data_IF_629242539360
#
_entry.id   IF_629242539360
#
_cell.length_a   1.000
_cell.length_b   1.000
_cell.length_c   1.000
_cell.angle_alpha   90.00
_cell.angle_beta   90.00
_cell.angle_gamma   90.00
#
_symmetry.space_group_name_H-M   'P 1'
#
loop_
_entity.id
_entity.type
_entity.pdbx_description
1 polymer ?
#
# COMPACT_ATOMS: atom_id res chain seq x y z
N UNK A 1 -2.15 9.26 7.55
CA UNK A 1 -2.07 10.79 7.74
C UNK A 1 -2.79 11.66 6.63
N UNK A 2 -3.43 12.49 7.07
CA UNK A 2 -4.22 13.41 6.52
C UNK A 2 -3.57 14.89 5.88
N UNK A 3 -4.11 14.86 4.04
CA UNK A 3 -3.30 15.72 3.52
C UNK A 3 -4.12 17.01 2.79
N UNK A 4 -5.70 16.62 2.86
CA UNK A 4 -6.76 17.02 2.98
C UNK A 4 -7.34 18.31 4.30
N UNK A 5 -8.36 18.61 3.93
CA UNK A 5 -9.30 19.87 4.76
C UNK A 5 -10.50 19.65 4.27
N UNK A 6 -11.58 18.63 4.19
CA UNK A 6 -12.80 18.16 3.33
C UNK A 6 -12.12 17.49 2.23
N UNK A 7 -13.41 17.78 1.38
CA UNK A 7 -13.20 17.50 -0.49
C UNK A 7 -12.53 18.53 -1.04
N UNK A 8 -12.81 19.79 -1.04
CA UNK A 8 -12.47 20.88 -1.16
C UNK A 8 -11.17 21.52 -1.26
N UNK A 9 -10.43 21.25 0.15
CA UNK A 9 -9.07 22.15 0.25
C UNK A 9 -8.18 21.11 0.82
N UNK A 10 -6.96 21.53 0.58
CA UNK A 10 -5.88 20.41 0.90
C UNK A 10 -5.71 21.81 2.62
N UNK A 11 -5.02 20.80 3.63
CA UNK A 11 -4.56 21.23 4.35
C UNK A 11 -3.47 22.65 4.31
N UNK A 12 -3.43 23.56 4.62
CA UNK A 12 -2.48 24.90 4.40
C UNK A 12 -0.93 24.22 5.13
N UNK A 13 -0.59 23.34 5.39
CA UNK A 13 0.84 22.88 5.89
C UNK A 13 1.29 22.33 4.46
N UNK A 14 0.60 21.53 3.76
CA UNK A 14 0.97 20.96 2.01
C UNK A 14 0.76 21.25 1.24
N UNK A 15 1.58 21.61 0.27
CA UNK A 15 1.16 21.08 -1.45
C UNK A 15 0.94 19.40 -1.48
N UNK A 16 0.42 19.47 -2.60
CA UNK A 16 0.62 17.63 -3.29
C UNK A 16 0.18 17.96 -5.05
N UNK A 17 1.09 17.09 -5.31
CA UNK A 17 1.03 16.89 -6.85
C UNK A 17 0.52 15.28 -7.13
N UNK A 18 -0.03 15.22 -8.12
CA UNK A 18 -0.50 13.92 -8.01
C UNK A 18 -0.28 13.48 -9.29
N UNK A 19 -0.19 12.04 -9.53
CA UNK A 19 -0.21 10.94 -10.59
C UNK A 19 -1.75 11.53 -11.59
N UNK A 20 -1.23 11.92 -12.92
CA UNK A 20 -2.47 12.79 -13.71
C UNK A 20 -2.65 12.06 -15.14
N UNK A 21 -1.37 11.44 -15.91
CA UNK A 21 -1.45 10.97 -16.84
C UNK A 21 -0.31 9.75 -17.11
N UNK A 22 -0.56 8.81 -17.43
CA UNK A 22 0.65 7.72 -17.81
C UNK A 22 1.22 8.04 -18.91
N UNK A 23 2.48 8.76 -19.22
CA UNK A 23 3.13 9.89 -20.27
C UNK A 23 3.50 8.61 -21.00
N UNK A 24 4.63 7.80 -20.17
CA UNK A 24 4.92 6.62 -21.02
C UNK A 24 5.11 5.00 -20.50
N UNK A 25 4.45 3.98 -20.85
CA UNK A 25 4.71 3.04 -20.75
C UNK A 25 5.53 1.93 -21.64
N UNK A 26 5.81 0.72 -20.82
CA UNK A 26 6.72 0.13 -21.36
C UNK A 26 6.65 -1.19 -20.64
N UNK A 27 6.76 -2.35 -21.03
CA UNK A 27 7.26 -3.24 -20.22
C UNK A 27 8.76 -4.17 -20.19
N UNK A 28 9.08 -5.01 -19.26
CA UNK A 28 10.17 -5.76 -19.11
C UNK A 28 9.65 -6.73 -19.37
N UNK A 29 10.45 -8.12 -19.23
CA UNK A 29 10.36 -9.57 -19.29
C UNK A 29 9.27 -10.25 -17.90
N UNK A 30 9.30 -8.96 -16.97
CA UNK A 30 8.35 -9.40 -15.36
C UNK A 30 8.10 -8.17 -14.73
N UNK A 31 7.77 -6.98 -15.49
CA UNK A 31 7.41 -5.62 -15.23
C UNK A 31 6.85 -4.69 -16.01
N UNK A 32 5.52 -4.33 -15.92
CA UNK A 32 5.11 -2.55 -16.29
C UNK A 32 6.04 -1.48 -15.63
N UNK A 33 6.42 -0.95 -16.57
CA UNK A 33 6.63 0.23 -15.75
C UNK A 33 6.28 1.95 -16.68
N UNK A 34 5.58 2.65 -15.71
CA UNK A 34 5.28 3.72 -16.09
C UNK A 34 5.68 4.95 -15.50
N UNK A 35 6.27 5.80 -16.58
CA UNK A 35 6.30 7.23 -16.46
C UNK A 35 5.03 8.09 -16.51
N UNK A 36 4.57 8.37 -14.74
CA UNK A 36 3.52 9.15 -15.11
C UNK A 36 3.92 10.71 -14.84
N UNK A 37 2.70 11.61 -15.34
CA UNK A 37 3.16 13.14 -15.04
C UNK A 37 1.76 13.69 -14.56
N UNK A 38 2.33 14.91 -13.37
CA UNK A 38 1.77 15.55 -12.54
C UNK A 38 0.68 16.20 -13.40
N UNK A 39 0.61 16.77 -14.45
CA UNK A 39 -0.30 17.87 -15.21
C UNK A 39 -0.03 16.85 -16.69
N UNK A 40 -1.59 16.56 -16.88
CA UNK A 40 -1.90 16.16 -18.32
C UNK A 40 -1.15 16.61 -19.32
N UNK A 41 0.20 16.02 -20.39
CA UNK A 41 0.60 16.76 -21.26
C UNK A 41 -0.17 16.68 -22.65
N UNK A 42 -1.53 16.20 -23.22
CA UNK A 42 -2.28 16.17 -23.89
C UNK A 42 -1.85 16.48 -25.69
N UNK A 43 -0.30 15.28 -25.94
CA UNK A 43 0.52 15.45 -26.84
C UNK A 43 0.54 16.83 -26.98
N UNK A 44 0.79 17.92 -26.01
CA UNK A 44 1.70 18.98 -26.77
C UNK A 44 2.85 19.13 -25.97
N UNK A 45 4.59 18.66 -26.65
CA UNK A 45 5.41 18.82 -26.24
C UNK A 45 5.38 20.40 -25.22
N UNK A 46 5.25 21.34 -25.45
CA UNK A 46 5.46 22.28 -24.67
C UNK A 46 5.15 22.16 -23.12
N UNK A 47 4.26 21.16 -22.77
CA UNK A 47 3.78 20.95 -21.72
C UNK A 47 4.47 19.96 -20.76
N UNK A 48 5.32 19.09 -21.43
CA UNK A 48 5.70 18.27 -21.28
C UNK A 48 7.48 18.08 -20.35
N UNK A 49 7.43 19.63 -19.25
CA UNK A 49 8.64 20.17 -19.16
C UNK A 49 7.89 21.21 -17.55
N UNK A 50 8.92 21.51 -17.34
CA UNK A 50 8.47 21.69 -15.90
C UNK A 50 7.37 21.90 -14.95
N UNK A 51 7.83 20.22 -14.55
CA UNK A 51 6.38 19.89 -13.77
C UNK A 51 7.11 18.18 -13.32
N UNK A 52 6.05 17.95 -12.42
CA UNK A 52 6.99 16.55 -11.51
C UNK A 52 6.33 15.31 -11.86
N UNK A 53 6.90 14.47 -12.10
CA UNK A 53 6.91 13.05 -12.56
C UNK A 53 7.32 11.67 -11.43
N UNK A 54 6.38 10.31 -11.80
CA UNK A 54 6.44 9.51 -11.04
C UNK A 54 7.38 8.43 -11.95
N UNK A 55 7.88 7.69 -11.13
CA UNK A 55 8.50 6.37 -11.71
C UNK A 55 7.69 5.38 -10.96
N UNK A 56 6.91 4.84 -11.61
CA UNK A 56 5.80 3.45 -11.32
C UNK A 56 6.27 1.89 -11.94
N UNK A 57 6.08 1.11 -11.08
CA UNK A 57 6.78 -0.26 -11.62
C UNK A 57 6.22 -1.18 -10.63
N UNK A 58 4.89 -2.04 -11.79
CA UNK A 58 4.12 -3.00 -11.11
C UNK A 58 4.45 -4.05 -11.63
N UNK A 59 5.38 -5.16 -10.77
CA UNK A 59 5.69 -6.24 -10.73
C UNK A 59 5.06 -7.52 -9.93
N UNK A 60 5.68 -8.51 -10.46
CA UNK A 60 5.03 -9.64 -10.06
C UNK A 60 6.22 -10.56 -8.59
N UNK A 61 6.11 -10.50 -8.12
CA UNK A 61 6.88 -10.84 -7.09
C UNK A 61 6.64 -12.75 -6.95
N UNK A 62 5.47 -12.93 -6.91
CA UNK A 62 5.02 -14.20 -6.17
C UNK A 62 3.36 -14.65 -7.40
N UNK A 63 3.04 -15.44 -8.09
CA UNK A 63 1.89 -15.74 -8.73
C UNK A 63 0.58 -15.28 -7.84
N UNK A 64 -0.53 -14.38 -8.03
CA UNK A 64 -1.49 -13.50 -7.69
C UNK A 64 -0.80 -12.80 -6.95
N UNK A 65 -0.03 -11.78 -6.51
CA UNK A 65 0.48 -11.08 -5.73
C UNK A 65 1.25 -9.96 -7.03
N UNK A 66 0.92 -8.88 -7.01
CA UNK A 66 1.50 -7.28 -7.78
C UNK A 66 2.21 -6.80 -6.39
N UNK A 67 3.26 -6.71 -6.90
CA UNK A 67 4.19 -5.28 -6.32
C UNK A 67 4.28 -3.98 -7.02
N UNK A 68 4.02 -2.97 -6.46
CA UNK A 68 3.78 -1.94 -6.56
C UNK A 68 4.77 -0.43 -6.08
N UNK A 69 5.60 -0.20 -6.97
CA UNK A 69 6.58 1.05 -6.67
C UNK A 69 6.66 2.12 -7.26
N UNK A 70 6.32 2.88 -6.35
CA UNK A 70 6.17 4.49 -6.36
C UNK A 70 7.62 5.22 -6.29
N UNK A 71 8.23 6.09 -7.32
CA UNK A 71 9.58 6.91 -6.88
C UNK A 71 8.99 8.13 -7.51
N UNK A 72 9.14 9.29 -6.68
CA UNK A 72 9.26 10.57 -7.26
C UNK A 72 11.36 11.28 -7.42
N UNK A 73 12.15 11.12 -6.54
CA UNK A 73 13.29 10.90 -6.52
C UNK A 73 13.87 10.01 -6.24
N UNK A 74 14.68 9.19 -7.26
CA UNK A 74 15.50 8.57 -6.86
C UNK A 74 16.91 8.43 -6.03
N UNK A 75 17.17 9.48 -5.67
CA UNK A 75 18.55 10.00 -5.31
C UNK A 75 19.12 10.03 -3.74
N UNK A 76 17.78 10.10 -3.17
CA UNK A 76 17.85 9.12 -1.82
C UNK A 76 18.38 8.27 -1.37
N UNK A 77 19.63 8.41 -0.45
CA UNK A 77 19.79 7.45 -0.25
C UNK A 77 19.11 5.80 0.65
N UNK A 78 19.38 5.03 0.25
CA UNK A 78 18.62 3.58 1.21
C UNK A 78 19.26 3.64 2.38
N UNK A 79 18.77 3.31 3.39
CA UNK A 79 19.36 3.09 4.81
C UNK A 79 18.92 2.00 5.47
N UNK A 80 17.86 1.00 5.00
CA UNK A 80 17.20 -0.11 5.78
C UNK A 80 16.93 0.36 7.22
N UNK A 81 16.61 -0.51 7.77
CA UNK A 81 16.50 -2.08 7.66
C UNK A 81 15.30 -2.16 6.19
N UNK A 82 15.19 -3.61 6.12
CA UNK A 82 13.98 -3.66 5.25
C UNK A 82 12.91 -5.23 5.25
N UNK A 83 11.97 -5.02 4.78
CA UNK A 83 11.48 -6.68 5.51
C UNK A 83 12.18 -7.89 4.55
N UNK A 84 12.28 -9.01 5.02
CA UNK A 84 12.23 -10.35 4.64
C UNK A 84 11.52 -10.42 3.66
N UNK A 85 11.20 -10.83 1.92
CA UNK A 85 10.92 -11.12 1.61
C UNK A 85 11.21 -12.39 0.45
N UNK A 86 10.14 -13.44 0.49
CA UNK A 86 10.36 -14.69 -0.53
C UNK A 86 9.88 -14.45 -1.44
N UNK A 87 10.23 -13.71 -2.69
CA UNK A 87 10.06 -14.05 -4.41
C UNK A 87 10.29 -14.82 -4.40
N UNK A 88 9.39 -15.55 -5.71
CA UNK A 88 9.38 -16.60 -6.27
C UNK A 88 9.56 -16.06 -8.04
N UNK A 89 10.00 -17.00 -8.74
CA UNK A 89 9.97 -16.86 -10.43
C UNK A 89 8.79 -17.13 -10.48
N UNK A 90 7.98 -16.06 -11.02
CA UNK A 90 6.65 -16.44 -11.84
C UNK A 90 6.34 -16.23 -13.38
N UNK A 91 6.06 -17.00 -14.11
CA UNK A 91 5.36 -16.34 -15.30
C UNK A 91 4.27 -15.22 -15.20
N UNK A 92 4.56 -14.61 -16.22
CA UNK A 92 3.88 -12.99 -16.52
C UNK A 92 2.98 -13.17 -17.99
N UNK A 93 1.91 -12.68 -18.06
CA UNK A 93 1.95 -12.38 -19.32
C UNK A 93 1.05 -11.12 -19.42
N UNK A 94 1.37 -10.01 -20.62
CA UNK A 94 1.26 -9.33 -21.33
C UNK A 94 0.34 -9.04 -22.28
N UNK A 95 -0.83 -7.84 -21.68
CA UNK A 95 -1.87 -8.02 -23.20
C UNK A 95 -1.97 -6.17 -22.96
N UNK A 96 -2.36 -5.72 -24.39
CA UNK A 96 -2.25 -4.52 -24.55
C UNK A 96 -3.38 -4.23 -26.04
N UNK A 97 -4.62 -3.31 -25.06
CA UNK A 97 -5.61 -2.41 -26.18
C UNK A 97 -5.65 -1.36 -26.55
N UNK A 98 -6.48 -1.11 -27.09
CA UNK A 98 -7.06 0.33 -27.24
C UNK A 98 -6.87 1.13 -26.03
N UNK A 99 -7.23 1.34 -24.75
CA UNK A 99 -7.55 1.80 -24.25
C UNK A 99 -6.36 1.37 -22.81
N UNK A 100 -5.89 0.08 -22.55
CA UNK A 100 -4.88 -0.04 -21.74
C UNK A 100 -3.88 -0.94 -21.56
N UNK A 101 -2.73 -1.01 -20.86
CA UNK A 101 -1.87 -2.21 -20.61
C UNK A 101 -2.37 -2.94 -19.33
N UNK A 102 -2.08 -3.96 -19.74
CA UNK A 102 -2.57 -5.20 -18.60
C UNK A 102 -1.34 -5.76 -18.57
N UNK A 103 -1.07 -6.52 -17.02
CA UNK A 103 -0.12 -7.37 -16.90
C UNK A 103 -1.23 -8.67 -15.61
N UNK A 104 -0.75 -9.38 -16.12
CA UNK A 104 -1.64 -10.61 -15.48
C UNK A 104 -0.55 -11.84 -14.69
N UNK A 105 -1.04 -12.13 -13.73
CA UNK A 105 -0.25 -13.19 -12.72
C UNK A 105 -1.08 -14.27 -12.72
N UNK A 106 -1.34 -15.69 -12.29
CA UNK A 106 -2.62 -16.59 -12.08
C UNK A 106 -3.91 -15.97 -12.50
N UNK A 107 -4.76 -15.68 -11.05
CA UNK A 107 -5.53 -15.23 -11.56
C UNK A 107 -6.12 -13.53 -11.17
N UNK A 108 -5.49 -12.49 -11.06
CA UNK A 108 -5.51 -11.52 -11.09
C UNK A 108 -4.25 -10.88 -12.12
N UNK A 109 -5.07 -10.06 -12.33
CA UNK A 109 -4.55 -8.66 -13.63
C UNK A 109 -4.80 -7.14 -13.07
N UNK A 110 -3.48 -6.47 -13.40
CA UNK A 110 -3.27 -5.04 -12.83
C UNK A 110 -3.23 -4.33 -14.18
N UNK A 111 -4.19 -3.79 -14.62
CA UNK A 111 -4.58 -2.88 -15.95
C UNK A 111 -4.31 -1.53 -15.65
N UNK A 112 -3.70 -0.75 -16.77
CA UNK A 112 -3.03 1.34 -16.07
C UNK A 112 -3.91 1.66 -17.72
N UNK A 113 -4.18 2.37 -17.30
CA UNK A 113 -5.42 3.24 -18.50
C UNK A 113 -4.55 4.18 -19.54
N UNK A 114 -5.08 4.10 -20.45
CA UNK A 114 -4.07 5.07 -21.39
C UNK A 114 -4.47 6.30 -21.41
N UNK A 115 -6.14 6.83 -21.36
CA UNK A 115 -6.53 8.24 -21.72
C UNK A 115 -6.60 8.63 -20.31
N UNK A 116 -7.07 8.36 -19.23
CA UNK A 116 -7.19 8.74 -18.03
C UNK A 116 -6.38 7.91 -17.12
N UNK A 117 -5.77 8.72 -15.94
CA UNK A 117 -4.87 8.35 -15.04
C UNK A 117 -5.34 7.25 -14.04
N UNK A 118 -5.09 6.16 -14.17
CA UNK A 118 -5.52 4.63 -13.35
C UNK A 118 -5.31 3.52 -13.01
N UNK A 119 -4.60 2.86 -11.92
CA UNK A 119 -4.36 1.59 -11.76
C UNK A 119 -4.87 0.88 -11.22
N UNK A 120 -5.38 -0.14 -11.38
CA UNK A 120 -6.99 -0.72 -11.18
C UNK A 120 -6.55 -2.33 -11.63
N UNK A 121 -6.59 -3.05 -10.22
CA UNK A 121 -6.44 -4.49 -10.29
C UNK A 121 -8.14 -5.37 -9.93
N UNK A 122 -7.69 -6.83 -10.52
CA UNK A 122 -8.69 -7.40 -11.09
C UNK A 122 -8.49 -9.12 -10.83
N UNK A 123 -9.42 -9.46 -10.41
CA UNK A 123 -9.32 -11.24 -10.05
C UNK A 123 -11.00 -11.63 -9.18
N UNK A 124 -11.06 -12.51 -10.14
CA UNK A 124 -12.44 -13.96 -10.35
C UNK A 124 -13.22 -12.77 -10.96
N UNK A 125 -12.65 -12.36 -12.37
CA UNK A 125 -13.63 -11.91 -13.36
C UNK A 125 -13.82 -10.21 -12.89
N UNK A 126 -13.83 -9.54 -12.18
CA UNK A 126 -14.36 -8.51 -11.37
C UNK A 126 -13.07 -7.26 -10.71
N UNK A 127 -13.78 -5.93 -10.86
CA UNK A 127 -12.57 -5.04 -10.23
C UNK A 127 -12.50 -5.40 -8.54
N UNK A 128 -11.43 -5.19 -8.19
CA UNK A 128 -11.08 -5.55 -6.67
C UNK A 128 -11.11 -4.30 -5.93
N UNK A 129 -9.91 -3.42 -6.58
CA UNK A 129 -9.61 -1.92 -6.09
C UNK A 129 -8.95 -0.87 -7.31
N UNK A 130 -8.99 0.02 -6.98
CA UNK A 130 -7.89 0.86 -8.11
C UNK A 130 -7.28 1.85 -7.11
N UNK A 131 -6.11 2.63 -7.72
CA UNK A 131 -5.52 3.76 -7.78
C UNK A 131 -5.99 4.84 -8.88
N UNK A 132 -6.71 5.76 -8.54
CA UNK A 132 -7.57 6.71 -10.13
C UNK A 132 -7.13 8.05 -9.26
N UNK A 133 -8.02 8.87 -9.80
CA UNK A 133 -8.20 10.07 -9.99
C UNK A 133 -7.56 10.67 -8.47
N UNK A 134 -6.54 11.13 -7.85
CA UNK A 134 -5.67 11.62 -6.67
C UNK A 134 -5.26 10.69 -6.13
N UNK A 135 -5.07 9.50 -6.41
CA UNK A 135 -4.58 8.22 -5.77
C UNK A 135 -3.20 8.37 -5.51
N UNK A 136 -2.70 7.95 -5.86
CA UNK A 136 -0.96 8.48 -6.32
C UNK A 136 -0.71 9.61 -5.68
N UNK A 137 0.12 10.54 -5.02
CA UNK A 137 0.80 11.42 -5.33
C UNK A 137 2.01 11.51 -4.06
N UNK A 138 2.73 12.83 -4.26
CA UNK A 138 4.08 13.52 -3.49
C UNK A 138 2.90 14.64 -2.75
N UNK A 139 3.32 14.54 -1.40
CA UNK A 139 3.19 16.03 -0.29
C UNK A 139 4.36 16.02 0.14
N UNK A 140 4.21 17.31 0.31
CA UNK A 140 5.68 18.37 0.84
C UNK A 140 4.83 19.94 1.71
N UNK A 141 6.09 19.94 2.54
CA UNK A 141 5.83 21.03 3.30
C UNK A 141 5.54 22.33 2.71
N UNK A 142 4.38 23.14 2.61
CA UNK A 142 4.56 24.54 2.11
C UNK A 142 5.44 25.78 2.63
N UNK A 143 5.92 26.63 1.36
CA UNK A 143 7.40 27.19 1.59
C UNK A 143 8.49 26.83 2.10
N UNK A 144 8.80 25.36 1.33
CA UNK A 144 9.94 24.80 1.03
C UNK A 144 9.53 24.27 -0.53
N UNK A 145 11.23 24.35 -1.05
CA UNK A 145 11.52 23.92 -2.09
C UNK A 145 10.43 22.34 -2.42
N UNK A 146 10.69 21.34 -3.50
CA UNK A 146 11.04 20.06 -3.11
C UNK A 146 11.67 19.46 -2.42
N UNK A 147 12.87 20.18 -2.13
CA UNK A 147 13.74 19.59 -1.14
C UNK A 147 13.74 20.01 0.38
N UNK A 148 12.62 19.79 0.53
CA UNK A 148 12.26 20.31 2.15
C UNK A 148 12.26 19.07 3.12
N UNK A 149 13.08 19.45 3.86
CA UNK A 149 13.05 18.21 5.18
C UNK A 149 12.27 17.14 5.49
N UNK A 150 10.47 17.16 5.32
CA UNK A 150 9.53 16.61 5.19
C UNK A 150 9.30 16.31 3.57
N UNK A 151 8.88 15.37 2.86
CA UNK A 151 8.19 14.93 1.99
C UNK A 151 7.50 13.51 2.39
N UNK A 152 6.26 13.43 1.40
CA UNK A 152 5.53 12.12 2.04
C UNK A 152 5.27 11.49 0.67
N UNK A 153 5.52 10.11 0.19
CA UNK A 153 4.63 9.17 -0.70
C UNK A 153 3.28 8.95 -0.23
N UNK A 154 2.18 8.82 -0.78
CA UNK A 154 0.57 7.70 -0.60
C UNK A 154 0.29 7.14 -1.73
N UNK A 155 -0.60 6.56 -1.58
CA UNK A 155 -1.37 6.36 -2.63
C UNK A 155 -2.89 6.27 -1.50
N UNK A 156 -4.16 5.80 -2.46
CA UNK A 156 -5.20 5.71 -2.32
C UNK A 156 -6.02 5.03 -2.64
N UNK A 157 -6.44 3.62 -2.30
CA UNK A 157 -6.67 2.32 -2.93
C UNK A 157 -8.30 2.50 -2.73
N UNK A 158 -9.13 2.32 -3.67
CA UNK A 158 -10.95 2.51 -3.79
C UNK A 158 -11.17 1.00 -3.24
N UNK A 159 -12.64 1.84 -2.15
CA UNK A 159 -13.26 0.55 -1.27
C UNK A 159 -14.55 0.30 -2.06
N UNK A 160 -14.82 -0.85 -2.37
CA UNK A 160 -16.34 -0.66 -3.01
C UNK A 160 -17.69 -0.70 -1.66
N UNK A 161 -18.28 -0.77 -2.12
CA UNK A 161 -19.93 -0.95 -1.77
C UNK A 161 -19.98 -1.86 -0.70
N UNK A 162 -20.26 -1.96 0.79
CA UNK A 162 -20.21 -2.86 1.84
C UNK A 162 -18.39 -3.89 1.79
N UNK A 163 -17.66 -3.02 1.18
CA UNK A 163 -16.51 -3.65 1.49
C UNK A 163 -15.78 -3.16 2.69
N UNK A 164 -14.97 -3.72 3.60
CA UNK A 164 -14.85 -4.00 4.84
C UNK A 164 -13.22 -4.47 5.24
N UNK A 165 -12.34 -3.66 5.65
CA UNK A 165 -10.89 -3.44 6.15
C UNK A 165 -10.87 -4.49 7.06
N UNK A 166 -9.67 -5.27 7.51
CA UNK A 166 -9.37 -6.09 8.56
C UNK A 166 -7.99 -6.17 8.83
N UNK A 167 -7.51 -6.07 9.76
CA UNK A 167 -5.13 -6.84 9.86
C UNK A 167 -5.23 -5.20 10.68
N UNK A 168 -3.86 -5.14 9.98
CA UNK A 168 -3.40 -3.71 10.42
C UNK A 168 -2.40 -3.90 11.83
N UNK A 169 -2.35 -5.38 12.32
CA UNK A 169 -1.64 -5.58 13.22
C UNK A 169 -2.60 -6.32 14.27
N UNK A 170 -2.36 -6.73 15.58
CA UNK A 170 -3.01 -6.84 16.97
C UNK A 170 -3.24 -5.06 17.31
N UNK A 171 -5.10 -5.22 17.32
CA UNK A 171 -5.64 -3.73 17.27
C UNK A 171 -6.77 -4.58 18.43
N UNK A 172 -7.05 -3.33 19.57
CA UNK A 172 -7.75 -3.87 20.47
C UNK A 172 -8.91 -2.60 20.39
N UNK A 173 -9.29 -2.27 19.22
CA UNK A 173 -10.15 -1.06 18.93
C UNK A 173 -11.87 -2.27 18.11
N UNK A 174 -12.51 -1.98 17.10
CA UNK A 174 -13.61 -2.60 16.45
C UNK A 174 -12.43 -3.00 15.55
N UNK A 175 -12.84 -4.40 15.38
CA UNK A 175 -12.84 -5.23 14.24
C UNK A 175 -12.76 -5.01 12.90
N UNK A 176 -13.63 -4.50 12.53
CA UNK A 176 -13.78 -3.49 11.17
C UNK A 176 -12.69 -1.98 11.40
N UNK A 177 -11.77 -1.99 10.54
CA UNK A 177 -11.02 -0.59 10.23
C UNK A 177 -11.29 0.42 9.67
N UNK A 178 -12.64 0.23 8.76
CA UNK A 178 -13.30 1.47 8.23
C UNK A 178 -13.39 2.36 9.08
N UNK A 179 -13.02 3.92 9.05
CA UNK A 179 -13.48 4.82 10.09
C UNK A 179 -12.36 5.10 11.12
N UNK A 180 -11.53 4.34 10.51
CA UNK A 180 -10.06 4.32 11.33
C UNK A 180 -8.92 4.89 10.71
N UNK A 181 -7.95 5.92 11.94
CA UNK A 181 -6.48 6.73 11.42
C UNK A 181 -5.68 5.04 12.11
N UNK A 182 -4.87 4.58 11.27
CA UNK A 182 -3.96 3.63 12.48
C UNK A 182 -2.66 4.01 11.99
N UNK A 183 -1.75 4.22 12.49
CA UNK A 183 -0.09 4.44 12.64
C UNK A 183 0.44 2.82 12.87
N UNK A 184 1.54 2.85 12.02
CA UNK A 184 2.74 2.05 11.84
C UNK A 184 3.16 2.03 13.06
N UNK A 185 3.16 1.85 14.47
CA UNK A 185 4.53 2.32 15.73
C UNK A 185 3.74 1.47 17.01
N UNK A 186 4.90 0.18 17.25
CA UNK A 186 5.10 -0.57 18.04
C UNK A 186 5.26 0.69 19.29
N UNK A 187 4.05 0.73 20.34
CA UNK A 187 4.00 1.48 21.41
C UNK A 187 3.83 0.18 22.59
N UNK A 188 4.50 0.57 23.74
CA UNK A 188 3.39 0.14 25.13
C UNK A 188 2.57 0.71 25.86
N UNK A 189 1.31 0.53 25.07
CA UNK A 189 0.09 1.26 25.50
C UNK A 189 -1.10 0.27 26.04
N UNK A 190 -0.57 -0.75 26.36
CA UNK A 190 -1.44 -1.87 27.10
C UNK A 190 -2.80 -2.15 26.04
N UNK A 191 -4.08 -3.03 26.42
CA UNK A 191 -4.96 -3.51 25.08
C UNK A 191 -6.33 -2.88 25.63
N UNK A 192 -6.01 -1.56 25.58
CA UNK A 192 -7.13 -0.32 26.35
C UNK A 192 -7.26 1.05 25.49
N UNK A 193 -6.43 0.93 24.53
CA UNK A 193 -6.18 1.96 23.72
C UNK A 193 -5.71 2.21 22.41
N UNK A 194 -5.71 2.64 21.51
CA UNK A 194 -5.40 2.50 20.14
C UNK A 194 -4.07 2.13 19.61
N UNK A 195 -3.43 2.64 20.24
CA UNK A 195 -1.81 2.20 20.41
C UNK A 195 -1.23 0.25 20.56
N UNK A 196 -0.79 -0.45 19.92
CA UNK A 196 -0.51 -1.53 19.64
C UNK A 196 0.68 -1.78 19.48
N UNK A 197 1.46 -3.09 20.42
CA UNK A 197 2.54 -3.55 20.88
C UNK A 197 2.79 -4.32 18.93
N UNK A 198 1.88 -4.67 18.32
CA UNK A 198 2.16 -5.53 16.96
C UNK A 198 1.67 -4.92 15.86
N UNK A 199 2.49 -3.83 15.19
CA UNK A 199 1.78 -3.41 14.15
C UNK A 199 2.23 -3.96 13.33
N UNK A 200 1.52 -4.19 11.99
CA UNK A 200 2.35 -4.82 10.64
C UNK A 200 0.82 -4.03 9.86
N UNK A 201 1.80 -3.37 8.62
CA UNK A 201 1.66 -2.42 7.61
C UNK A 201 0.92 -3.48 6.59
N UNK A 202 0.13 -4.46 6.94
CA UNK A 202 -0.87 -5.56 6.25
C UNK A 202 -2.22 -5.56 6.73
N UNK A 203 -3.06 -4.72 5.67
CA UNK A 203 -4.63 -5.11 5.67
C UNK A 203 -5.34 -6.11 4.91
N UNK A 204 -6.07 -6.56 4.85
CA UNK A 204 -7.40 -7.15 4.34
C UNK A 204 -9.00 -7.04 3.92
N UNK A 205 -9.46 -7.22 2.58
CA UNK A 205 -10.97 -6.79 2.92
C UNK A 205 -11.79 -8.05 2.71
N UNK A 206 -12.98 -7.94 2.94
CA UNK A 206 -13.92 -9.51 3.15
C UNK A 206 -14.39 -9.48 0.95
N UNK A 207 -13.68 -8.00 0.26
CA UNK A 207 -13.63 -8.43 -1.57
C UNK A 207 -12.84 -9.72 -1.24
N UNK A 208 -11.52 -10.18 -0.64
CA UNK A 208 -10.79 -11.80 -1.05
C UNK A 208 -9.34 -10.87 -1.46
N UNK A 209 -9.13 -9.68 -1.20
CA UNK A 209 -7.73 -9.59 -1.53
C UNK A 209 -6.98 -8.38 -0.13
N UNK A 210 -5.85 -9.01 -0.13
CA UNK A 210 -4.63 -7.96 0.98
C UNK A 210 -3.94 -6.76 0.56
N UNK A 211 -3.52 -5.90 1.06
CA UNK A 211 -2.47 -5.31 0.95
C UNK A 211 -1.17 -4.97 1.86
N UNK A 212 -0.03 -5.12 1.30
CA UNK A 212 0.91 -5.10 2.23
C UNK A 212 1.64 -3.88 2.10
N UNK A 213 1.88 -2.95 2.58
CA UNK A 213 2.58 -1.86 2.38
C UNK A 213 4.57 -1.96 3.23
N UNK A 214 5.31 -1.95 2.32
CA UNK A 214 6.41 -2.90 2.10
C UNK A 214 7.49 -1.08 3.06
N UNK A 215 6.98 -1.31 4.49
CA UNK A 215 7.63 0.14 4.39
C UNK A 215 7.93 0.19 6.03
N UNK A 216 9.26 -0.40 6.87
CA UNK A 216 9.96 -0.28 8.10
C UNK A 216 9.65 0.44 8.86
N UNK A 217 9.34 1.78 8.32
CA UNK A 217 9.09 3.11 9.73
C UNK A 217 7.62 3.58 9.38
N UNK A 218 6.93 4.52 10.12
CA UNK A 218 6.29 5.04 10.37
C UNK A 218 4.93 5.41 8.87
N UNK A 219 4.51 4.02 8.74
CA UNK A 219 3.55 3.89 7.75
C UNK A 219 2.22 4.64 8.53
N UNK A 220 0.92 5.56 7.94
CA UNK A 220 -0.16 6.30 8.28
C UNK A 220 -0.91 5.66 7.74
N UNK A 221 -2.27 4.92 8.05
CA UNK A 221 -3.09 4.84 7.44
C UNK A 221 -4.29 5.48 7.82
N UNK A 222 -5.14 6.32 6.62
CA UNK A 222 -6.72 6.66 6.59
C UNK A 222 -7.41 5.14 5.78
N UNK A 223 -8.32 4.89 6.77
CA UNK A 223 -9.20 3.62 6.33
C UNK A 223 -10.45 4.25 6.83
N UNK A 224 -11.06 4.84 5.17
CA UNK A 224 -11.97 5.29 4.97
C UNK A 224 -12.26 6.76 6.10
N UNK A 225 -11.04 7.37 6.68
CA UNK A 225 -11.60 8.15 7.34
C UNK A 225 -10.89 9.84 6.54
N UNK A 226 -10.08 10.10 5.58
CA UNK A 226 -9.99 11.04 4.46
C UNK A 226 -10.81 11.16 3.61
N UNK A 227 -10.95 10.28 2.91
CA UNK A 227 -11.43 9.57 1.79
C UNK A 227 -12.39 8.43 2.02
N UNK A 228 -13.94 8.83 2.34
CA UNK A 228 -14.59 7.82 2.94
C UNK A 228 -15.10 5.99 1.76
N UNK A 229 -14.37 6.64 0.87
CA UNK A 229 -14.40 5.53 0.10
C UNK A 229 -13.01 4.70 -0.83
N UNK A 230 -11.90 5.01 0.24
CA UNK A 230 -10.61 4.73 0.03
C UNK A 230 -9.74 4.31 1.42
N UNK A 231 -9.17 3.33 1.21
CA UNK A 231 -7.95 3.24 1.91
C UNK A 231 -6.68 3.70 1.93
N UNK A 232 -6.42 5.08 2.35
CA UNK A 232 -4.90 5.60 1.94
C UNK A 232 -4.03 5.39 2.81
N UNK A 233 -2.69 5.37 2.48
CA UNK A 233 -1.37 5.23 3.26
C UNK A 233 -0.30 6.12 2.83
N UNK A 234 0.49 6.67 3.59
CA UNK A 234 1.22 7.26 3.19
C UNK A 234 2.47 7.10 4.06
N UNK A 235 3.86 6.97 3.62
CA UNK A 235 5.22 7.11 4.37
C UNK A 235 5.65 8.41 4.05
N UNK A 236 7.06 8.77 4.91
CA UNK A 236 7.48 9.79 4.49
C UNK A 236 9.00 9.72 3.40
N UNK A 237 9.21 10.20 2.89
CA UNK A 237 9.95 10.25 1.71
C UNK A 237 9.88 10.49 0.05
N UNK A 238 10.52 9.63 -0.75
CA UNK A 238 10.45 9.96 -2.70
C UNK A 238 10.17 8.29 -2.54
N UNK A 239 9.58 7.17 -2.22
CA UNK A 239 9.56 5.85 -2.40
C UNK A 239 8.28 5.62 -1.73
N UNK A 240 7.33 4.50 -2.42
CA UNK A 240 5.95 3.92 -1.52
C UNK A 240 6.17 2.41 -2.39
N UNK A 241 6.12 1.47 -1.85
CA UNK A 241 5.97 0.36 -1.91
C UNK A 241 4.80 -0.65 -1.42
N UNK A 242 4.58 -1.05 -2.20
CA UNK A 242 3.25 -1.87 -1.61
C UNK A 242 2.83 -3.49 -2.52
N UNK A 243 2.20 -3.99 -1.92
CA UNK A 243 1.43 -5.69 -2.75
C UNK A 243 0.13 -5.41 -2.60
N UNK A 244 -0.06 -5.91 -3.46
CA UNK A 244 -1.52 -6.36 -3.64
C UNK A 244 -1.87 -7.82 -3.74
N UNK A 245 -2.05 -8.66 -2.88
CA UNK A 245 -1.95 -9.78 -2.56
C UNK A 245 -3.69 -10.39 -3.20
N UNK A 246 -4.19 -11.27 -4.11
CA UNK A 246 -5.11 -11.92 -3.97
C UNK A 246 -5.64 -13.33 -3.52
N UNK A 247 -6.26 -13.31 -3.11
CA UNK A 247 -7.25 -14.73 -2.37
C UNK A 247 -7.99 -15.71 -3.39
N UNK A 248 -9.38 -15.50 -4.22
CA UNK A 248 -10.17 -14.86 -3.37
C UNK A 248 -10.86 -15.14 -1.84
N UNK A 249 -10.45 -16.26 -1.37
CA UNK A 249 -10.32 -16.38 0.02
C UNK A 249 -10.04 -15.61 0.65
N UNK A 250 -10.04 -15.17 2.09
CA UNK A 250 -9.24 -15.03 3.19
C UNK A 250 -8.38 -15.55 3.58
N UNK A 251 -8.41 -17.16 3.57
CA UNK A 251 -7.02 -17.90 3.48
C UNK A 251 -6.72 -18.15 2.73
N UNK A 252 -7.00 -17.73 1.47
CA UNK A 252 -6.02 -18.04 0.62
C UNK A 252 -5.26 -16.30 0.66
N UNK A 253 -5.51 -15.27 0.78
CA UNK A 253 -4.92 -14.10 1.10
C UNK A 253 -3.94 -14.10 2.10
N UNK A 254 -3.56 -14.77 3.16
CA UNK A 254 -3.08 -15.23 4.27
C UNK A 254 -2.09 -16.02 3.89
N UNK A 255 -2.65 -17.20 3.20
CA UNK A 255 -1.52 -18.07 2.79
C UNK A 255 -0.41 -17.83 2.07
N UNK A 256 -0.58 -16.77 0.65
CA UNK A 256 0.33 -16.02 -0.11
C UNK A 256 1.19 -14.60 0.65
N UNK A 257 0.66 -13.84 1.62
CA UNK A 257 1.07 -13.49 2.37
C UNK A 257 2.45 -13.75 3.36
N UNK A 258 1.74 -15.12 4.09
CA UNK A 258 3.02 -15.57 4.79
C UNK A 258 3.47 -16.23 4.00
N UNK A 259 3.68 -16.89 2.63
CA UNK A 259 4.57 -16.97 1.86
C UNK A 259 5.76 -15.91 1.49
N UNK A 260 5.12 -15.27 1.35
CA UNK A 260 5.78 -13.92 1.09
C UNK A 260 6.53 -13.42 2.40
N UNK A 261 6.07 -13.42 3.41
CA UNK A 261 6.58 -12.52 4.76
C UNK A 261 7.06 -13.55 5.49
N UNK A 262 7.07 -15.02 5.51
CA UNK A 262 7.30 -15.84 6.32
C UNK A 262 6.34 -16.83 7.12
N UNK A 263 6.34 -18.20 6.98
CA UNK A 263 5.40 -19.03 7.56
C UNK A 263 5.50 -18.90 9.57
N UNK A 264 4.38 -19.14 9.51
CA UNK A 264 4.49 -19.23 11.26
C UNK A 264 5.08 -20.84 11.35
N UNK A 265 5.96 -21.12 12.66
CA UNK A 265 6.76 -22.61 12.84
C UNK A 265 5.19 -22.85 13.72
N UNK A 266 5.96 -24.23 13.59
CA UNK A 266 4.40 -25.61 13.90
C UNK A 266 5.20 -25.30 15.59
N UNK A 267 4.41 -24.87 16.58
CA UNK A 267 5.08 -25.18 18.27
C UNK A 267 4.76 -26.27 18.74
N UNK A 268 6.20 -26.72 19.74
CA UNK A 268 5.84 -28.35 20.23
C UNK A 268 4.68 -28.33 21.11
N UNK A 269 4.10 -29.93 21.06
CA UNK A 269 2.43 -29.83 21.53
C UNK A 269 2.73 -29.43 22.99
N UNK A 270 3.34 -29.72 23.82
CA UNK A 270 3.82 -29.29 25.19
C UNK A 270 2.98 -27.87 25.66
N UNK A 271 3.36 -26.73 24.06
CA UNK A 271 2.76 -25.13 24.86
C UNK A 271 1.85 -24.90 24.69
N UNK A 272 0.65 -25.89 23.91
CA UNK A 272 -0.70 -26.35 24.30
C UNK A 272 -1.24 -26.45 25.70
N UNK A 273 -0.73 -26.71 26.42
CA UNK A 273 -0.66 -27.04 27.99
C UNK A 273 -1.35 -25.72 28.67
N UNK A 274 -1.64 -25.81 29.85
CA UNK A 274 -1.49 -24.96 30.64
C UNK A 274 -0.66 -24.42 30.68
N UNK A 275 -0.50 -22.56 31.09
CA UNK A 275 0.37 -22.16 31.43
C UNK A 275 0.05 -21.45 32.80
N UNK A 276 1.18 -21.39 33.99
CA UNK A 276 0.92 -20.77 35.28
C UNK A 276 2.49 -20.12 35.33
N UNK A 277 2.39 -18.98 35.54
CA UNK A 277 3.22 -17.40 36.50
C UNK A 277 3.07 -17.18 37.29
N UNK A 278 4.90 -16.91 37.89
CA UNK A 278 4.24 -16.05 39.56
C UNK A 278 3.33 -14.99 39.60
N UNK A 279 2.65 -14.66 38.50
CA UNK A 279 1.92 -13.31 38.66
C UNK A 279 3.65 -12.56 38.22
N UNK A 280 3.38 -10.90 38.47
CA UNK A 280 4.11 -9.77 38.14
C UNK A 280 4.61 -9.30 39.05
N UNK A 281 4.14 -8.73 40.32
CA UNK A 281 4.38 -7.80 41.71
C UNK A 281 4.82 -8.64 43.05
N UNK A 282 4.59 -10.08 42.56
CA UNK A 282 4.55 -10.71 43.80
C UNK A 282 5.86 -11.07 44.46
N UNK A 283 6.08 -11.80 45.55
CA UNK A 283 7.21 -12.41 46.11
C UNK A 283 6.96 -14.23 45.65
N UNK A 284 7.94 -14.69 45.40
CA UNK A 284 7.95 -16.14 45.04
C UNK A 284 9.11 -16.55 45.62
N UNK A 285 9.54 -17.90 46.06
CA UNK A 285 10.30 -18.87 46.37
C UNK A 285 9.63 -20.78 45.71
N UNK A 286 10.57 -21.39 46.16
CA UNK A 286 10.70 -22.53 45.80
C UNK A 286 9.44 -23.44 46.41
#
# INVERSE_FOLDING_TARGET
MRFTNGYWMQKPEFIQDYASEAYRVHHTDDALKVLAVSKPCKNDRATTLNQLTFNITVSVPMENVFRVEIVHHAGRKDRGPHFELACENTSVRFEEDEAKWSLISGDIRCEVTKDEWGIAFYGGGRKLTSSGYHGVGHAYERGMTHYGEKTYMFDSLFLDIGEYVYGLGERFGPYVKNGQTVDMWNADGGTSSELAYKNIPFYMTNRGYGVFVDDTSDVSFEVATEKVQRVQFSVEGEKLVYYVIYGPEPKAVLDRYTRLTGRPALPPAWSFGLWLSTSFTTNYDE
#
